data_IF_290542810404
#
_entry.id   IF_290542810404
#
_cell.length_a   1.000
_cell.length_b   1.000
_cell.length_c   1.000
_cell.angle_alpha   90.00
_cell.angle_beta   90.00
_cell.angle_gamma   90.00
#
_symmetry.space_group_name_H-M   'P 1'
#
loop_
_entity.id
_entity.type
_entity.pdbx_description
1 polymer ?
#
# COMPACT_ATOMS: atom_id res chain seq x y z
N UNK A 1 -69.81 44.75 -13.61
CA UNK A 1 -69.12 45.12 -12.89
C UNK A 1 -67.89 45.75 -14.05
N UNK A 2 -67.34 46.41 -12.78
CA UNK A 2 -66.25 47.42 -13.86
C UNK A 2 -64.88 46.68 -12.87
N UNK A 3 -63.76 46.88 -13.62
CA UNK A 3 -62.01 46.87 -12.82
C UNK A 3 -61.50 46.41 -14.15
N UNK A 4 -61.02 47.66 -14.76
CA UNK A 4 -59.96 48.28 -15.56
C UNK A 4 -58.69 47.94 -14.88
N UNK A 5 -57.39 46.86 -14.52
CA UNK A 5 -56.03 47.51 -14.04
C UNK A 5 -55.18 47.68 -15.00
N UNK A 6 -54.88 48.75 -15.38
CA UNK A 6 -53.76 49.44 -16.34
C UNK A 6 -52.61 49.08 -15.40
N UNK A 7 -51.38 48.50 -15.54
CA UNK A 7 -50.46 48.11 -15.08
C UNK A 7 -49.37 49.57 -15.41
N UNK A 8 -49.14 50.22 -14.99
CA UNK A 8 -48.02 51.71 -15.00
C UNK A 8 -46.79 50.73 -14.80
N UNK A 9 -46.48 50.85 -16.22
CA UNK A 9 -44.72 50.16 -16.46
C UNK A 9 -44.22 51.50 -16.42
N UNK A 10 -43.44 51.35 -14.84
CA UNK A 10 -42.49 52.49 -14.64
C UNK A 10 -41.14 52.63 -15.22
N UNK A 11 -41.06 53.14 -15.81
CA UNK A 11 -40.00 53.57 -16.59
C UNK A 11 -38.84 53.94 -15.93
N UNK A 12 -38.05 52.89 -15.97
CA UNK A 12 -36.88 53.24 -14.46
C UNK A 12 -35.36 54.07 -15.42
N UNK A 13 -35.52 55.13 -14.64
CA UNK A 13 -34.60 56.11 -15.80
C UNK A 13 -33.27 55.32 -16.31
N UNK A 14 -32.72 55.23 -17.19
CA UNK A 14 -31.38 54.81 -17.32
C UNK A 14 -30.62 55.24 -16.62
N UNK A 15 -30.26 56.57 -16.08
CA UNK A 15 -29.33 56.97 -15.28
C UNK A 15 -29.55 56.11 -13.65
N UNK A 16 -30.62 55.43 -13.34
CA UNK A 16 -30.79 55.14 -12.22
C UNK A 16 -30.26 53.54 -12.30
N UNK A 17 -30.55 52.78 -13.67
CA UNK A 17 -30.33 51.69 -13.85
C UNK A 17 -28.47 51.91 -14.03
N UNK A 18 -27.60 52.56 -14.44
CA UNK A 18 -26.46 53.10 -14.54
C UNK A 18 -25.74 53.27 -13.45
N UNK A 19 -26.21 53.92 -12.43
CA UNK A 19 -25.68 53.69 -11.23
C UNK A 19 -25.94 52.54 -10.44
N UNK A 20 -26.95 51.67 -10.47
CA UNK A 20 -27.05 50.16 -9.86
C UNK A 20 -25.77 49.78 -10.25
N UNK A 21 -25.52 49.35 -11.72
CA UNK A 21 -24.44 48.59 -12.87
C UNK A 21 -23.37 48.78 -12.20
N UNK A 22 -23.03 50.03 -12.33
CA UNK A 22 -21.66 50.63 -11.52
C UNK A 22 -21.64 50.63 -9.92
N UNK A 23 -22.19 50.37 -9.41
CA UNK A 23 -22.50 49.83 -7.75
C UNK A 23 -21.99 48.26 -7.69
N UNK A 24 -22.58 47.42 -8.24
CA UNK A 24 -22.47 46.67 -8.88
C UNK A 24 -20.99 46.13 -9.10
N UNK A 25 -20.49 46.54 -10.30
CA UNK A 25 -18.87 46.41 -10.53
C UNK A 25 -18.01 46.75 -9.56
N UNK A 26 -18.41 47.66 -8.90
CA UNK A 26 -17.47 48.26 -7.71
C UNK A 26 -17.45 47.33 -6.40
N UNK A 27 -18.88 47.24 -6.02
CA UNK A 27 -18.46 45.76 -5.04
C UNK A 27 -18.07 44.47 -5.64
N UNK A 28 -18.01 44.23 -6.46
CA UNK A 28 -17.29 42.95 -7.19
C UNK A 28 -15.83 43.02 -7.09
N UNK A 29 -15.78 43.99 -7.76
CA UNK A 29 -14.25 44.61 -7.91
C UNK A 29 -13.21 44.36 -6.36
N UNK A 30 -14.14 45.06 -4.95
CA UNK A 30 -13.85 45.26 -4.03
C UNK A 30 -13.39 43.70 -3.50
N UNK A 31 -14.79 43.16 -3.70
CA UNK A 31 -14.43 41.45 -2.94
C UNK A 31 -13.01 40.55 -4.01
N UNK A 32 -12.99 41.01 -5.02
CA UNK A 32 -11.90 40.65 -5.60
C UNK A 32 -10.72 41.12 -5.05
N UNK A 33 -10.69 42.11 -4.76
CA UNK A 33 -9.79 42.67 -3.90
C UNK A 33 -9.30 42.14 -3.30
N UNK A 34 -10.27 42.21 -1.83
CA UNK A 34 -9.74 41.72 -0.66
C UNK A 34 -9.55 39.77 -0.55
N UNK A 35 -9.97 39.52 -1.59
CA UNK A 35 -9.36 37.84 -1.27
C UNK A 35 -7.53 37.33 -2.02
N UNK A 36 -7.17 38.75 -3.00
CA UNK A 36 -6.10 38.22 -3.25
C UNK A 36 -4.99 39.61 -1.99
N UNK A 37 -5.36 40.15 -1.14
CA UNK A 37 -4.79 40.67 -0.15
C UNK A 37 -4.91 39.46 0.65
N UNK A 38 -5.60 38.53 1.22
CA UNK A 38 -5.27 37.42 1.76
C UNK A 38 -4.18 36.65 1.37
N UNK A 39 -2.70 36.68 1.06
CA UNK A 39 -1.95 35.66 0.95
C UNK A 39 -2.18 34.60 2.14
N UNK A 40 -2.79 33.46 1.60
CA UNK A 40 -2.85 32.15 2.65
C UNK A 40 -1.76 31.37 2.33
N UNK A 41 -0.54 31.76 2.77
CA UNK A 41 0.67 30.81 2.98
C UNK A 41 1.00 31.08 4.23
N UNK A 42 0.05 29.66 5.04
CA UNK A 42 1.31 29.44 5.93
C UNK A 42 2.25 29.16 5.76
N UNK A 43 3.32 29.88 6.51
CA UNK A 43 4.78 28.94 6.58
C UNK A 43 4.85 27.73 7.39
N UNK A 44 5.09 26.98 6.25
CA UNK A 44 5.81 25.87 6.73
C UNK A 44 6.41 25.97 8.22
N UNK A 45 6.52 26.03 9.66
CA UNK A 45 7.47 26.36 10.40
C UNK A 45 8.62 25.27 10.09
N UNK A 46 9.99 26.61 9.69
CA UNK A 46 10.93 25.57 9.69
C UNK A 46 11.89 25.73 11.10
N UNK A 47 11.86 24.21 10.99
CA UNK A 47 12.74 24.16 12.14
C UNK A 47 14.50 24.17 12.21
N UNK A 48 15.06 25.51 12.26
CA UNK A 48 16.15 26.16 11.94
C UNK A 48 16.69 24.95 13.08
N UNK A 49 16.93 23.74 13.34
CA UNK A 49 17.80 23.11 14.05
C UNK A 49 19.31 23.05 13.88
N UNK A 50 19.36 24.25 15.22
CA UNK A 50 21.20 24.72 15.27
C UNK A 50 21.80 23.41 15.47
N UNK A 51 22.74 23.34 14.21
CA UNK A 51 24.08 22.01 13.65
C UNK A 51 24.39 21.77 15.32
N UNK A 52 24.40 20.89 15.83
CA UNK A 52 25.34 20.09 17.20
C UNK A 52 25.93 19.45 16.23
N UNK A 53 26.94 19.27 16.51
CA UNK A 53 28.12 18.75 15.75
C UNK A 53 28.05 16.95 16.37
N UNK A 54 27.39 16.19 16.01
CA UNK A 54 27.12 15.27 16.03
C UNK A 54 28.54 14.62 16.19
N UNK A 55 29.35 13.89 17.22
CA UNK A 55 30.32 12.80 17.11
C UNK A 55 29.35 11.75 17.44
N UNK A 56 29.34 10.53 16.26
CA UNK A 56 29.28 9.12 16.34
C UNK A 56 28.46 8.56 17.86
N UNK A 57 27.95 9.06 18.95
CA UNK A 57 27.70 8.66 20.19
C UNK A 57 27.12 6.79 19.77
N UNK A 58 26.48 6.56 18.73
CA UNK A 58 26.26 5.48 18.42
C UNK A 58 27.50 4.04 18.15
N UNK A 59 28.18 4.50 17.91
CA UNK A 59 29.36 3.32 18.35
C UNK A 59 29.95 3.36 19.51
N UNK A 60 30.02 4.30 20.39
CA UNK A 60 30.43 4.08 21.91
C UNK A 60 29.30 3.79 22.66
N UNK A 61 27.96 3.71 22.54
CA UNK A 61 26.82 3.06 22.92
C UNK A 61 26.84 1.33 22.98
N UNK A 62 27.33 0.92 21.45
CA UNK A 62 27.42 -0.39 21.02
C UNK A 62 28.37 -1.14 21.28
N UNK A 63 29.32 -0.51 22.13
CA UNK A 63 30.73 -1.32 22.42
C UNK A 63 30.88 -1.29 23.47
N UNK A 64 29.91 -0.17 24.58
CA UNK A 64 29.57 -0.24 25.95
C UNK A 64 28.61 -1.35 25.81
N UNK A 65 27.49 -1.49 24.63
CA UNK A 65 26.32 -2.97 24.87
C UNK A 65 26.51 -4.19 24.82
N UNK A 66 27.91 -3.87 23.80
CA UNK A 66 28.32 -5.75 23.14
C UNK A 66 29.51 -6.23 24.75
N UNK A 67 30.13 -4.81 25.65
CA UNK A 67 31.44 -5.33 26.94
C UNK A 67 30.00 -5.49 27.64
N UNK A 68 28.93 -4.76 28.60
CA UNK A 68 27.87 -5.55 29.22
C UNK A 68 27.21 -6.62 28.85
N UNK A 69 26.56 -7.02 27.85
CA UNK A 69 26.27 -8.47 27.34
C UNK A 69 27.26 -9.47 27.59
N UNK A 70 28.53 -9.05 26.72
CA UNK A 70 30.03 -10.15 27.65
C UNK A 70 30.07 -10.49 28.90
N UNK A 71 29.80 -9.32 29.85
CA UNK A 71 29.89 -9.42 31.54
C UNK A 71 29.23 -10.28 31.84
N UNK A 72 27.50 -9.92 31.02
CA UNK A 72 26.28 -11.02 31.73
C UNK A 72 26.93 -12.48 31.13
N UNK A 73 26.89 -12.65 29.96
CA UNK A 73 26.73 -14.15 29.49
C UNK A 73 28.38 -14.82 29.88
N UNK A 74 29.88 -14.34 30.51
CA UNK A 74 30.62 -14.83 31.36
C UNK A 74 30.22 -15.33 32.57
N UNK A 75 28.95 -15.19 33.21
CA UNK A 75 28.20 -15.72 34.56
C UNK A 75 28.16 -17.07 33.92
N UNK A 76 28.62 -18.18 34.44
CA UNK A 76 28.44 -19.56 34.38
C UNK A 76 27.24 -19.19 34.98
N UNK A 77 25.47 -20.02 34.76
CA UNK A 77 24.85 -20.43 35.15
C UNK A 77 24.98 -21.64 35.80
N UNK A 78 25.66 -21.97 36.55
CA UNK A 78 25.64 -23.42 37.35
C UNK A 78 23.85 -23.72 37.62
N UNK A 79 23.11 -24.25 36.72
CA UNK A 79 21.91 -24.57 36.30
C UNK A 79 22.26 -26.01 37.57
N UNK A 80 22.10 -25.04 39.02
CA UNK A 80 21.94 -26.65 40.22
C UNK A 80 20.92 -27.68 39.52
N UNK A 81 20.92 -28.60 39.04
CA UNK A 81 20.73 -29.73 38.79
C UNK A 81 20.55 -30.18 40.13
N UNK A 82 18.72 -29.62 40.87
CA UNK A 82 18.57 -30.04 41.86
C UNK A 82 17.79 -31.88 41.94
N UNK A 83 19.11 -32.63 41.96
CA UNK A 83 18.97 -34.04 42.42
C UNK A 83 17.69 -34.50 43.16
N UNK A 84 16.40 -34.80 42.44
CA UNK A 84 15.46 -35.31 42.63
C UNK A 84 15.57 -37.35 42.87
N UNK A 85 16.39 -37.19 43.39
CA UNK A 85 16.83 -39.14 42.86
C UNK A 85 16.90 -39.51 43.97
N UNK A 86 16.09 -38.98 45.49
CA UNK A 86 16.20 -39.36 46.34
C UNK A 86 14.39 -39.61 47.13
N UNK A 87 13.44 -39.81 46.36
CA UNK A 87 12.06 -40.32 47.16
C UNK A 87 11.52 -40.88 46.01
N UNK A 88 11.86 -42.05 45.61
CA UNK A 88 11.43 -43.31 44.94
C UNK A 88 11.43 -44.24 45.87
N UNK A 89 9.78 -44.75 46.42
CA UNK A 89 9.93 -46.10 47.01
C UNK A 89 10.04 -47.34 45.66
N UNK A 90 10.86 -48.05 46.55
CA UNK A 90 11.04 -49.95 45.73
C UNK A 90 10.08 -50.14 45.31
N UNK A 91 10.02 -50.36 44.08
CA UNK A 91 8.93 -51.04 43.38
C UNK A 91 7.98 -50.18 42.07
N UNK A 92 8.41 -49.61 41.41
CA UNK A 92 7.46 -49.12 40.03
C UNK A 92 7.08 -50.27 39.55
N UNK A 93 5.75 -50.03 38.48
CA UNK A 93 5.08 -51.07 38.17
C UNK A 93 5.76 -51.16 36.69
N UNK A 94 6.43 -52.19 35.97
CA UNK A 94 6.71 -52.03 34.22
C UNK A 94 5.87 -51.05 33.76
N UNK A 95 6.51 -50.32 32.62
CA UNK A 95 6.04 -49.15 31.66
C UNK A 95 5.09 -49.40 30.97
N UNK A 96 4.18 -49.42 30.45
CA UNK A 96 3.63 -49.70 28.86
C UNK A 96 4.73 -49.33 27.94
N UNK A 97 4.56 -50.18 27.17
CA UNK A 97 5.35 -49.58 25.90
C UNK A 97 4.58 -48.97 25.12
N UNK A 98 5.07 -47.43 25.22
CA UNK A 98 4.48 -46.04 24.33
C UNK A 98 5.67 -46.61 22.89
N UNK A 99 4.72 -46.19 21.75
CA UNK A 99 5.37 -46.16 20.50
C UNK A 99 6.69 -44.73 20.57
N UNK A 100 7.81 -45.07 20.17
CA UNK A 100 8.69 -44.12 20.12
C UNK A 100 8.20 -43.05 18.21
N UNK A 101 7.89 -42.29 18.51
CA UNK A 101 7.27 -41.74 17.47
C UNK A 101 9.01 -40.82 17.31
N UNK A 102 9.59 -40.93 16.17
CA UNK A 102 10.68 -40.42 15.69
C UNK A 102 10.43 -38.88 15.31
N UNK A 103 11.36 -38.34 16.83
CA UNK A 103 11.50 -36.88 16.25
C UNK A 103 11.90 -36.46 15.19
N UNK A 104 11.27 -36.18 14.34
CA UNK A 104 11.59 -35.73 12.95
C UNK A 104 11.62 -33.84 13.33
N UNK A 105 13.09 -32.98 13.95
CA UNK A 105 12.74 -31.86 14.41
C UNK A 105 13.06 -31.01 12.79
N UNK A 106 12.94 -31.37 11.32
CA UNK A 106 12.39 -30.92 10.42
C UNK A 106 11.08 -30.71 9.55
N UNK A 107 10.55 -31.25 10.23
CA UNK A 107 8.91 -31.09 9.98
C UNK A 107 8.06 -30.10 10.68
N UNK A 108 8.48 -30.23 12.31
CA UNK A 108 8.30 -29.33 13.25
C UNK A 108 9.10 -28.06 13.19
N UNK A 109 9.92 -27.47 12.47
CA UNK A 109 10.38 -26.03 12.17
C UNK A 109 9.87 -25.28 11.84
N UNK A 110 8.64 -25.31 11.12
CA UNK A 110 7.31 -23.88 11.03
C UNK A 110 6.69 -24.04 12.15
N UNK A 111 6.30 -24.55 12.81
CA UNK A 111 5.50 -24.76 14.28
C UNK A 111 6.65 -24.20 15.45
N UNK A 112 7.38 -24.88 15.53
CA UNK A 112 8.39 -24.32 16.80
C UNK A 112 8.77 -22.79 16.25
N UNK A 113 8.72 -22.43 15.05
CA UNK A 113 9.16 -20.82 14.57
C UNK A 113 8.00 -19.67 15.11
N UNK A 114 6.59 -20.37 14.95
CA UNK A 114 5.75 -19.53 14.56
C UNK A 114 5.04 -19.20 16.56
N UNK A 115 5.58 -20.44 17.32
CA UNK A 115 5.46 -20.35 18.76
C UNK A 115 6.75 -19.80 19.29
N UNK A 116 7.87 -19.59 18.79
CA UNK A 116 9.22 -19.02 19.47
C UNK A 116 8.64 -17.61 18.80
N UNK A 117 8.33 -16.98 17.59
CA UNK A 117 7.67 -15.47 17.61
C UNK A 117 6.64 -15.31 18.93
N UNK A 118 5.76 -15.83 18.94
CA UNK A 118 4.47 -15.56 19.89
C UNK A 118 4.97 -15.35 21.52
N UNK A 119 6.25 -16.84 21.56
CA UNK A 119 6.61 -16.32 23.35
C UNK A 119 7.65 -15.49 23.25
N UNK A 120 8.71 -14.85 22.42
CA UNK A 120 9.61 -14.31 22.22
C UNK A 120 8.73 -12.45 21.76
N UNK A 121 8.06 -12.11 21.93
CA UNK A 121 6.70 -11.24 21.94
C UNK A 121 6.31 -10.99 22.98
N UNK A 122 6.04 -12.20 24.23
CA UNK A 122 5.85 -11.73 25.26
C UNK A 122 6.56 -11.87 26.32
N UNK A 123 8.22 -12.19 25.55
CA UNK A 123 8.97 -12.23 26.44
C UNK A 123 9.44 -10.18 26.49
N UNK A 124 9.60 -9.54 25.33
CA UNK A 124 9.55 -8.17 25.58
C UNK A 124 10.75 -8.19 25.09
N UNK A 125 11.29 -9.16 24.27
CA UNK A 125 12.54 -9.19 23.45
C UNK A 125 12.68 -8.23 22.17
N UNK A 126 11.21 -8.33 21.57
CA UNK A 126 10.99 -7.59 20.09
C UNK A 126 11.86 -6.18 19.73
N UNK A 127 12.75 -5.50 20.80
CA UNK A 127 13.24 -4.11 20.60
C UNK A 127 15.04 -4.62 20.07
N UNK A 128 15.02 -5.90 21.31
CA UNK A 128 16.51 -5.96 21.23
C UNK A 128 17.08 -7.23 20.31
N UNK A 129 16.18 -7.68 19.60
CA UNK A 129 16.31 -8.19 18.26
C UNK A 129 15.86 -7.11 16.58
N UNK A 130 15.23 -5.92 17.03
CA UNK A 130 15.02 -4.88 16.14
C UNK A 130 16.76 -4.53 15.62
N UNK A 131 17.59 -4.56 16.48
CA UNK A 131 19.05 -4.87 15.60
C UNK A 131 19.94 -5.14 15.05
N UNK A 132 19.27 -6.43 14.94
CA UNK A 132 20.02 -7.89 14.80
C UNK A 132 19.09 -8.44 13.08
N UNK A 133 17.89 -7.97 12.98
CA UNK A 133 17.36 -7.96 11.82
C UNK A 133 16.94 -6.48 10.42
N UNK A 134 18.24 -6.03 10.30
CA UNK A 134 17.50 -5.07 9.35
C UNK A 134 16.89 -5.33 7.97
N UNK A 135 15.35 -4.85 8.40
CA UNK A 135 14.54 -4.06 7.33
C UNK A 135 14.51 -4.69 5.96
N UNK A 136 13.78 -5.72 5.83
CA UNK A 136 13.31 -6.06 4.45
C UNK A 136 12.15 -7.23 4.96
N UNK A 137 11.07 -7.48 4.96
CA UNK A 137 9.80 -7.81 4.50
C UNK A 137 10.12 -8.62 3.31
N UNK A 138 9.98 -10.14 3.77
CA UNK A 138 9.47 -10.95 2.52
C UNK A 138 7.67 -10.68 1.93
N UNK A 139 7.16 -10.42 0.89
CA UNK A 139 6.19 -10.42 0.62
C UNK A 139 5.97 -11.77 -0.47
N UNK A 140 4.61 -12.12 0.01
CA UNK A 140 4.54 -13.20 -1.35
C UNK A 140 2.74 -12.97 -1.90
N UNK A 141 2.92 -13.15 -2.74
CA UNK A 141 1.62 -12.81 -3.66
C UNK A 141 1.52 -13.93 -5.00
N UNK A 142 0.37 -14.48 -4.91
CA UNK A 142 -0.11 -15.31 -5.63
C UNK A 142 1.78 -16.67 -6.14
N UNK A 143 2.46 -16.93 -5.14
CA UNK A 143 3.82 -17.58 -5.20
C UNK A 143 4.85 -16.70 -5.98
N UNK A 144 4.64 -15.27 -5.87
CA UNK A 144 5.92 -14.41 -6.27
C UNK A 144 6.35 -13.95 -5.04
N UNK A 145 7.40 -14.68 -4.71
CA UNK A 145 7.77 -13.66 -3.22
C UNK A 145 9.14 -12.50 -3.71
N UNK A 146 9.36 -11.02 -2.88
CA UNK A 146 9.90 -10.40 -3.11
C UNK A 146 10.24 -9.67 -1.92
N UNK A 147 11.37 -8.90 -1.60
CA UNK A 147 11.32 -8.31 -0.37
C UNK A 147 11.48 -6.82 -0.46
N UNK A 148 10.56 -5.98 0.49
CA UNK A 148 10.91 -4.50 0.71
C UNK A 148 10.36 -3.31 1.44
N UNK A 149 10.61 -2.13 1.89
CA UNK A 149 10.11 -1.81 3.03
C UNK A 149 8.51 -0.68 2.52
N UNK A 150 8.27 -0.69 1.53
CA UNK A 150 7.08 -0.03 0.63
C UNK A 150 7.17 -0.93 -0.29
N UNK A 151 5.64 -1.50 0.09
CA UNK A 151 4.81 -3.01 -0.83
C UNK A 151 3.19 -2.63 -1.61
N UNK A 152 3.57 -2.22 -2.86
CA UNK A 152 1.94 -1.73 -3.29
C UNK A 152 1.47 -2.42 -3.98
N UNK A 153 -0.03 -2.82 -2.91
CA UNK A 153 -0.82 -3.47 -4.30
C UNK A 153 -1.79 -3.02 -5.20
N UNK A 154 -1.49 -3.29 -6.81
CA UNK A 154 -2.32 -2.74 -7.70
C UNK A 154 -3.10 -3.94 -8.41
N UNK A 155 -4.66 -3.68 -7.98
CA UNK A 155 -5.91 -4.13 -8.52
C UNK A 155 -6.52 -3.93 -9.48
N UNK A 156 -6.32 -4.91 -10.44
CA UNK A 156 -7.13 -4.30 -12.13
C UNK A 156 -8.77 -5.18 -11.66
N UNK A 157 -9.75 -4.06 -10.84
CA UNK A 157 -11.04 -4.92 -11.04
C UNK A 157 -11.84 -4.58 -12.42
N UNK A 158 -11.37 -4.49 -13.55
CA UNK A 158 -12.24 -4.09 -14.84
C UNK A 158 -12.92 -5.72 -14.68
N UNK A 159 -14.33 -5.80 -15.81
CA UNK A 159 -14.77 -6.61 -15.69
C UNK A 159 -14.48 -7.87 -16.53
N UNK A 160 -13.39 -7.28 -17.37
CA UNK A 160 -12.57 -8.07 -18.19
C UNK A 160 -11.79 -9.32 -17.63
N UNK A 161 -10.99 -8.68 -16.57
CA UNK A 161 -9.97 -9.20 -15.02
C UNK A 161 -10.80 -10.22 -14.56
N UNK A 162 -12.01 -9.99 -13.94
CA UNK A 162 -13.08 -10.64 -13.28
C UNK A 162 -13.49 -11.76 -13.86
N UNK A 163 -13.91 -11.51 -15.26
CA UNK A 163 -13.94 -12.38 -16.06
C UNK A 163 -13.29 -13.85 -16.34
N UNK A 164 -12.28 -13.24 -16.35
CA UNK A 164 -11.00 -14.10 -16.94
C UNK A 164 -10.16 -14.88 -15.62
N UNK A 165 -10.04 -14.74 -14.72
CA UNK A 165 -10.00 -14.79 -13.19
C UNK A 165 -11.01 -15.47 -12.83
N UNK A 166 -12.53 -15.39 -12.83
CA UNK A 166 -13.12 -16.45 -12.86
C UNK A 166 -12.97 -17.44 -13.80
N UNK A 167 -12.89 -17.68 -14.91
CA UNK A 167 -12.34 -18.58 -15.79
C UNK A 167 -11.43 -19.98 -15.14
N UNK A 168 -10.54 -19.18 -14.46
CA UNK A 168 -9.22 -19.89 -13.91
C UNK A 168 -9.76 -20.60 -12.42
N UNK A 169 -10.66 -20.51 -12.10
CA UNK A 169 -11.29 -20.53 -10.84
C UNK A 169 -10.75 -19.49 -9.39
N UNK A 170 -10.87 -18.52 -9.92
CA UNK A 170 -10.45 -17.21 -8.70
C UNK A 170 -11.53 -16.32 -9.11
N UNK A 171 -12.22 -16.17 -7.95
CA UNK A 171 -12.98 -15.59 -7.78
C UNK A 171 -12.74 -13.97 -7.27
N UNK A 172 -13.08 -13.04 -7.10
CA UNK A 172 -12.89 -11.65 -6.49
C UNK A 172 -12.50 -11.67 -4.95
N UNK A 173 -13.51 -13.08 -4.32
CA UNK A 173 -13.31 -12.67 -2.72
C UNK A 173 -11.83 -13.47 -2.42
N UNK A 174 -11.60 -14.98 -3.71
CA UNK A 174 -10.30 -15.33 -3.11
C UNK A 174 -8.86 -14.23 -3.90
N UNK A 175 -9.11 -13.54 -4.66
CA UNK A 175 -8.42 -12.26 -5.15
C UNK A 175 -8.24 -11.51 -4.21
N UNK A 176 -9.31 -10.90 -3.01
CA UNK A 176 -9.51 -10.15 -2.35
C UNK A 176 -8.45 -10.79 -0.90
N UNK A 177 -8.63 -12.44 -0.36
CA UNK A 177 -8.29 -13.38 0.82
C UNK A 177 -6.62 -13.35 0.14
N UNK A 178 -6.58 -13.59 -1.00
CA UNK A 178 -4.65 -13.40 -1.38
C UNK A 178 -4.29 -12.02 -0.74
N UNK A 179 -5.17 -11.04 -0.98
CA UNK A 179 -4.52 -9.56 -0.72
C UNK A 179 -4.67 -9.18 0.86
N UNK A 180 -5.69 -9.86 1.50
CA UNK A 180 -5.27 -10.17 3.10
C UNK A 180 -4.43 -10.39 3.23
N UNK A 181 -3.79 -11.90 3.17
CA UNK A 181 -2.73 -13.36 2.89
C UNK A 181 -1.41 -12.18 3.63
N UNK A 182 -0.80 -11.44 2.19
CA UNK A 182 -0.28 -10.61 1.89
C UNK A 182 0.02 -9.46 3.02
N UNK A 183 -1.10 -8.65 3.35
CA UNK A 183 -0.81 -7.35 4.33
C UNK A 183 -0.81 -8.18 5.53
N UNK A 184 -1.22 -9.29 6.13
CA UNK A 184 -1.40 -9.94 7.11
C UNK A 184 -0.06 -10.73 7.64
N UNK A 185 1.42 -11.01 6.54
CA UNK A 185 2.15 -11.64 6.33
C UNK A 185 3.06 -10.69 6.61
N UNK A 186 3.08 -9.39 6.34
CA UNK A 186 4.10 -8.05 6.36
C UNK A 186 4.62 -8.18 8.00
N UNK A 187 5.99 -7.75 7.66
CA UNK A 187 6.47 -7.29 9.20
C UNK A 187 6.10 -5.87 10.08
N UNK A 188 5.60 -5.65 11.00
CA UNK A 188 5.24 -4.22 11.31
C UNK A 188 6.20 -3.13 10.92
N UNK A 189 7.31 -3.30 10.52
CA UNK A 189 8.17 -2.12 10.02
C UNK A 189 7.83 -1.81 8.91
N UNK A 190 7.38 -2.74 7.90
CA UNK A 190 7.28 -2.93 6.42
C UNK A 190 5.51 -1.78 6.10
N UNK A 191 5.83 -1.23 4.90
CA UNK A 191 4.65 -0.19 4.51
C UNK A 191 4.19 -0.57 3.89
N UNK A 192 2.37 -0.48 3.73
CA UNK A 192 2.16 -1.31 2.29
C UNK A 192 0.95 -0.22 1.88
N UNK A 193 0.97 -0.18 0.63
CA UNK A 193 -0.31 0.59 0.16
C UNK A 193 -1.52 -0.66 -0.78
N UNK A 194 -2.63 -0.17 -1.01
CA UNK A 194 -3.39 -0.93 -2.10
C UNK A 194 -4.40 0.22 -3.04
N UNK A 195 -4.13 -0.27 -4.51
CA UNK A 195 -4.37 0.62 -5.29
C UNK A 195 -5.48 -0.05 -6.21
N UNK A 196 -6.15 0.21 -6.60
CA UNK A 196 -7.60 0.15 -6.86
C UNK A 196 -7.68 0.27 -8.57
N UNK A 197 -7.98 -0.13 -9.65
CA UNK A 197 -7.92 0.81 -10.51
C UNK A 197 -8.80 0.25 -11.96
N UNK A 198 -10.07 0.62 -12.79
CA UNK A 198 -10.66 0.15 -13.70
C UNK A 198 -10.34 0.93 -14.67
N UNK A 199 -11.22 2.09 -14.52
CA UNK A 199 -11.42 3.53 -15.01
C UNK A 199 -10.73 4.41 -14.87
N UNK A 200 -11.43 4.51 -13.36
CA UNK A 200 -10.81 5.43 -12.24
C UNK A 200 -9.82 5.02 -11.39
N UNK A 201 -9.09 5.24 -9.98
CA UNK A 201 -8.23 4.96 -9.29
C UNK A 201 -8.93 5.41 -8.25
N UNK A 202 -8.66 4.27 -7.07
CA UNK A 202 -9.05 4.59 -5.42
C UNK A 202 -7.83 3.22 -4.88
N UNK A 203 -7.51 4.79 -3.59
CA UNK A 203 -6.37 3.99 -3.27
C UNK A 203 -7.17 3.67 -1.58
N UNK A 204 -6.32 2.58 -0.75
CA UNK A 204 -6.66 2.25 0.53
C UNK A 204 -6.96 3.73 1.53
N UNK A 205 -5.27 3.99 1.27
CA UNK A 205 -4.79 5.29 2.02
C UNK A 205 -4.29 6.56 0.89
N UNK A 206 -4.40 7.62 0.93
CA UNK A 206 -3.04 8.53 -0.09
C UNK A 206 -1.68 8.24 0.29
N UNK A 207 -1.35 7.48 1.32
CA UNK A 207 -0.14 7.19 1.59
C UNK A 207 -0.05 5.65 2.17
N UNK A 208 1.49 5.33 2.34
CA UNK A 208 2.35 3.75 2.16
C UNK A 208 1.63 3.72 3.93
N UNK A 209 0.41 3.12 4.61
CA UNK A 209 0.16 2.47 5.88
C UNK A 209 1.34 1.91 6.30
N UNK A 210 1.96 1.89 7.92
CA UNK A 210 2.78 0.80 8.34
C UNK A 210 1.70 -0.29 8.72
N UNK A 211 2.41 -1.76 8.68
CA UNK A 211 1.68 -3.13 8.72
C UNK A 211 1.10 -3.20 10.37
N UNK A 212 0.88 -1.87 11.08
CA UNK A 212 0.16 -2.07 12.58
C UNK A 212 -0.79 -2.84 12.60
N UNK A 213 -0.91 -3.35 13.60
CA UNK A 213 -2.59 -4.49 13.69
C UNK A 213 -3.76 -3.68 13.12
N UNK A 214 -3.52 -2.58 13.82
CA UNK A 214 -4.69 -1.59 13.73
C UNK A 214 -4.74 -1.21 12.05
N UNK A 215 -3.85 -1.22 11.24
CA UNK A 215 -3.94 -0.73 9.66
C UNK A 215 -4.32 -1.79 9.33
N UNK A 216 -3.37 -3.29 9.14
CA UNK A 216 -3.99 -4.35 9.04
C UNK A 216 -5.60 -4.93 9.07
N UNK A 217 -6.21 -4.94 10.02
CA UNK A 217 -7.68 -4.79 10.51
C UNK A 217 -8.25 -3.88 9.64
N UNK A 218 -8.12 -2.20 9.71
CA UNK A 218 -8.52 -1.74 8.63
C UNK A 218 -8.54 -1.94 6.74
N UNK A 219 -7.58 -2.22 6.68
CA UNK A 219 -7.32 -3.03 5.52
C UNK A 219 -7.82 -4.13 5.05
N UNK A 220 -8.54 -4.91 6.17
CA UNK A 220 -9.11 -6.22 5.96
C UNK A 220 -10.91 -5.84 5.81
N UNK A 221 -11.04 -4.39 6.64
CA UNK A 221 -12.42 -4.32 6.30
C UNK A 221 -12.88 -3.51 5.40
N UNK A 222 -11.45 -2.63 4.42
CA UNK A 222 -11.79 -2.08 3.19
C UNK A 222 -12.06 -2.95 2.51
N UNK A 223 -11.18 -3.79 2.09
CA UNK A 223 -10.70 -5.01 1.10
C UNK A 223 -12.17 -5.71 -0.04
N UNK A 224 -13.13 -6.24 1.25
CA UNK A 224 -14.08 -6.74 0.81
C UNK A 224 -15.62 -5.48 -0.04
N UNK A 225 -15.13 -4.45 0.75
CA UNK A 225 -16.30 -3.42 0.48
C UNK A 225 -15.75 -2.46 -0.72
N UNK A 226 -14.61 -2.43 -1.13
CA UNK A 226 -14.07 -1.90 -2.04
C UNK A 226 -13.14 -2.25 -2.59
N UNK A 227 -12.19 -3.36 -3.11
CA UNK A 227 -11.68 -4.13 -4.15
C UNK A 227 -12.77 -4.75 -4.77
N UNK A 228 -14.07 -4.24 -5.34
CA UNK A 228 -14.82 -4.27 -6.43
C UNK A 228 -15.29 -3.27 -7.05
N UNK A 229 -15.93 -4.18 -8.14
CA UNK A 229 -16.77 -2.81 -9.43
C UNK A 229 -15.81 -1.92 -9.88
N UNK A 230 -16.32 -0.84 -10.36
CA UNK A 230 -15.44 0.06 -10.87
C UNK A 230 -15.09 1.08 -9.63
N UNK A 231 -13.84 1.98 -9.58
CA UNK A 231 -13.74 3.28 -8.61
C UNK A 231 -14.06 4.18 -9.76
N UNK A 232 -14.14 5.30 -8.84
CA UNK A 232 -14.69 6.44 -9.11
C UNK A 232 -13.59 7.11 -10.30
N UNK A 233 -14.37 7.38 -11.52
CA UNK A 233 -13.79 8.63 -12.16
C UNK A 233 -13.61 10.20 -11.36
N UNK A 234 -12.86 10.48 -11.72
CA UNK A 234 -12.36 12.16 -10.54
C UNK A 234 -12.00 12.80 -12.44
N UNK A 235 -12.97 14.00 -12.15
CA UNK A 235 -12.88 15.04 -13.27
C UNK A 235 -11.37 15.54 -12.81
N UNK A 236 -10.42 16.03 -14.13
CA UNK A 236 -9.44 16.86 -13.99
C UNK A 236 -7.94 15.58 -13.26
N UNK A 237 -8.21 14.33 -14.03
CA UNK A 237 -7.26 13.26 -13.70
C UNK A 237 -6.48 13.73 -14.96
N UNK A 238 -4.84 13.32 -14.89
CA UNK A 238 -4.05 13.39 -15.86
C UNK A 238 -3.78 11.99 -17.31
N UNK A 239 -4.60 10.86 -16.56
CA UNK A 239 -4.66 9.88 -16.72
C UNK A 239 -5.58 8.88 -16.58
N UNK A 240 -5.90 7.66 -17.03
CA UNK A 240 -7.30 6.55 -16.68
C UNK A 240 -6.96 5.45 -17.37
N UNK A 241 -7.90 4.66 -16.84
CA UNK A 241 -7.05 3.13 -16.88
C UNK A 241 -5.68 3.24 -16.23
N UNK A 242 -4.87 1.98 -16.66
CA UNK A 242 -3.53 1.45 -16.42
C UNK A 242 -2.66 2.56 -16.19
N UNK A 243 -2.44 3.67 -16.82
CA UNK A 243 -1.83 5.04 -16.27
C UNK A 243 -1.74 5.13 -15.41
N UNK A 244 -3.37 5.64 -14.90
CA UNK A 244 -3.14 6.16 -13.68
C UNK A 244 -3.31 5.47 -12.27
N UNK A 245 -3.42 4.29 -12.57
CA UNK A 245 -2.82 3.22 -11.80
C UNK A 245 -1.37 3.08 -11.46
N UNK A 246 -0.72 3.24 -12.62
CA UNK A 246 0.69 3.68 -12.34
C UNK A 246 1.40 4.87 -11.59
N UNK A 247 0.59 5.94 -11.69
CA UNK A 247 0.38 7.52 -11.50
C UNK A 247 0.16 7.03 -10.23
N UNK A 248 -0.94 6.63 -9.18
CA UNK A 248 -1.66 6.50 -7.89
C UNK A 248 -0.35 5.40 -7.47
N UNK A 249 -0.11 4.55 -8.18
CA UNK A 249 1.05 3.77 -7.29
C UNK A 249 2.51 4.11 -6.96
N UNK A 250 3.26 5.00 -8.11
CA UNK A 250 4.03 5.94 -7.85
C UNK A 250 4.17 7.21 -6.64
N UNK A 251 3.02 7.95 -6.24
CA UNK A 251 2.68 8.72 -5.57
C UNK A 251 3.08 8.24 -4.40
N UNK A 252 3.16 6.91 -3.97
CA UNK A 252 3.35 6.00 -2.95
C UNK A 252 4.38 5.65 -2.84
N UNK A 253 5.17 5.89 -3.38
CA UNK A 253 7.06 5.99 -3.29
C UNK A 253 7.55 4.23 -3.39
N UNK A 254 6.92 3.58 -4.13
CA UNK A 254 6.76 1.97 -3.64
C UNK A 254 8.41 1.52 -3.94
N UNK A 255 8.82 0.57 -3.14
CA UNK A 255 9.92 -0.60 -3.51
C UNK A 255 9.90 -1.53 -4.72
N UNK A 256 8.38 -1.92 -4.15
CA UNK A 256 7.49 -3.34 -4.86
C UNK A 256 6.07 -3.09 -5.27
N UNK A 257 5.99 -3.36 -6.29
CA UNK A 257 4.49 -3.39 -6.62
C UNK A 257 4.36 -4.88 -7.21
N UNK A 258 2.99 -5.10 -6.84
CA UNK A 258 2.31 -6.28 -7.14
C UNK A 258 0.75 -5.53 -8.36
N UNK A 259 1.47 -6.04 -9.34
CA UNK A 259 -0.06 -5.81 -10.09
C UNK A 259 -0.45 -6.90 -10.88
N UNK A 260 -2.37 -6.55 -10.37
CA UNK A 260 -3.14 -7.54 -11.16
C UNK A 260 -3.50 -7.30 -12.47
N UNK A 261 -3.76 -8.16 -13.44
CA UNK A 261 -4.08 -7.76 -15.18
C UNK A 261 -4.80 -8.33 -15.85
N UNK A 262 -5.38 -8.54 -16.76
CA UNK A 262 -5.19 -9.27 -18.23
C UNK A 262 -4.63 -8.98 -19.25
N UNK A 263 -3.49 -8.22 -19.04
CA UNK A 263 -2.55 -7.64 -20.07
C UNK A 263 -3.10 -6.68 -20.75
N UNK A 264 -4.46 -6.54 -20.88
CA UNK A 264 -4.86 -5.50 -22.00
C UNK A 264 -5.22 -3.87 -21.41
N UNK A 265 -4.06 -3.29 -22.40
CA UNK A 265 -3.75 -1.79 -21.69
C UNK A 265 -4.76 -0.92 -22.35
N UNK A 266 -5.83 -0.44 -21.16
CA UNK A 266 -6.42 0.09 -21.99
C UNK A 266 -6.87 1.64 -21.70
N UNK A 267 -7.05 2.55 -21.87
CA UNK A 267 -7.57 4.02 -20.72
C UNK A 267 -8.53 4.58 -21.48
N UNK A 268 -9.21 5.47 -20.77
CA UNK A 268 -10.82 6.23 -20.91
C UNK A 268 -10.72 7.17 -21.68
N UNK A 269 -10.91 7.65 -22.55
CA UNK A 269 -11.08 8.94 -23.25
C UNK A 269 -12.54 9.77 -23.73
N UNK A 270 -12.51 10.74 -23.62
CA UNK A 270 -14.09 11.63 -23.85
C UNK A 270 -13.68 12.04 -24.87
N UNK A 271 -14.07 11.73 -25.57
CA UNK A 271 -14.08 12.52 -27.24
C UNK A 271 -15.89 13.15 -27.74
N UNK A 272 -16.13 14.36 -27.63
CA UNK A 272 -16.92 14.74 -27.90
C UNK A 272 -18.40 14.12 -27.04
N UNK A 273 -18.62 14.14 -26.10
CA UNK A 273 -19.31 13.30 -24.96
C UNK A 273 -19.12 12.23 -25.07
N UNK A 274 -18.63 11.46 -25.78
CA UNK A 274 -18.70 10.00 -26.07
C UNK A 274 -18.01 9.34 -25.47
N UNK A 275 -17.64 8.73 -24.45
CA UNK A 275 -16.66 7.77 -23.52
C UNK A 275 -16.75 6.69 -24.35
N UNK A 276 -14.84 6.78 -24.78
CA UNK A 276 -14.49 5.46 -25.33
C UNK A 276 -13.07 4.84 -24.60
N UNK A 277 -12.59 3.34 -24.94
CA UNK A 277 -11.98 2.65 -24.15
C UNK A 277 -11.01 2.33 -25.41
N UNK A 278 -9.74 3.15 -25.56
CA UNK A 278 -8.71 2.50 -26.74
C UNK A 278 -7.87 1.80 -26.17
N UNK A 279 -7.25 0.75 -26.70
CA UNK A 279 -6.52 0.38 -26.43
C UNK A 279 -4.93 1.52 -26.56
N UNK A 280 -4.17 1.08 -25.28
CA UNK A 280 -2.62 1.94 -25.36
C UNK A 280 -1.90 0.77 -25.82
N UNK A 281 -1.15 1.58 -27.15
CA UNK A 281 0.28 1.10 -27.48
C UNK A 281 1.42 0.23 -26.37
N UNK A 282 1.86 -0.73 -26.23
CA UNK A 282 2.76 -1.12 -25.28
C UNK A 282 4.04 0.19 -25.25
N UNK A 283 4.37 0.42 -26.80
CA UNK A 283 5.67 1.30 -26.30
C UNK A 283 5.12 3.00 -25.12
N UNK A 284 4.18 3.08 -25.86
CA UNK A 284 3.66 4.18 -25.37
C UNK A 284 3.32 4.42 -23.91
N UNK A 285 2.32 3.54 -23.41
CA UNK A 285 2.50 2.75 -21.87
C UNK A 285 3.91 2.65 -21.21
N UNK A 286 4.81 2.31 -22.01
CA UNK A 286 6.03 1.99 -20.59
C UNK A 286 6.55 3.40 -21.11
N UNK A 287 6.47 4.26 -22.28
CA UNK A 287 6.63 5.64 -21.82
C UNK A 287 6.21 6.16 -20.81
N UNK A 288 5.14 6.37 -20.82
CA UNK A 288 4.38 6.91 -19.38
C UNK A 288 4.67 6.34 -18.14
N UNK A 289 5.00 4.90 -17.78
CA UNK A 289 5.35 4.18 -16.55
C UNK A 289 7.22 5.23 -16.60
N UNK A 290 7.96 4.79 -17.67
CA UNK A 290 9.29 4.98 -17.40
C UNK A 290 9.51 6.85 -16.86
N UNK A 291 8.50 7.60 -17.68
CA UNK A 291 8.53 8.97 -17.18
C UNK A 291 7.95 9.52 -15.78
N UNK A 292 6.69 8.56 -15.32
CA UNK A 292 6.37 8.85 -13.80
C UNK A 292 7.64 8.21 -12.70
N UNK A 293 8.28 7.28 -13.04
CA UNK A 293 9.30 6.71 -12.59
C UNK A 293 10.22 7.43 -12.23
N UNK A 294 10.97 8.55 -13.08
CA UNK A 294 11.99 9.28 -13.26
C UNK A 294 11.69 10.35 -11.83
N UNK A 295 10.22 10.49 -11.17
CA UNK A 295 10.07 10.93 -10.66
C UNK A 295 10.78 10.70 -9.08
N UNK A 296 10.63 9.10 -8.90
CA UNK A 296 11.00 8.61 -7.59
C UNK A 296 12.37 8.69 -7.29
N UNK A 297 12.26 8.49 -5.63
CA UNK A 297 13.98 8.64 -5.32
C UNK A 297 14.40 7.21 -5.47
N UNK A 298 13.49 6.26 -6.16
CA UNK A 298 14.11 4.64 -5.85
C UNK A 298 13.36 4.06 -6.72
N UNK A 299 14.00 3.14 -7.84
CA UNK A 299 13.32 2.16 -9.21
C UNK A 299 12.75 1.17 -8.85
N UNK A 300 11.45 1.00 -8.36
CA UNK A 300 10.34 0.00 -8.15
C UNK A 300 10.51 -1.53 -8.94
N UNK A 301 10.30 -2.37 -8.12
CA UNK A 301 10.34 -3.55 -8.82
C UNK A 301 9.14 -4.28 -8.87
N UNK A 302 8.64 -4.20 -10.28
CA UNK A 302 7.42 -4.74 -10.77
C UNK A 302 6.72 -6.47 -11.03
N UNK A 303 5.98 -6.91 -10.51
CA UNK A 303 6.06 -8.08 -10.39
C UNK A 303 4.22 -8.07 -10.91
N UNK A 304 4.13 -8.71 -12.22
CA UNK A 304 2.89 -9.31 -12.53
C UNK A 304 2.22 -10.39 -12.23
N UNK A 305 0.61 -10.10 -12.12
CA UNK A 305 0.04 -11.26 -11.38
C UNK A 305 -1.24 -11.49 -13.07
N UNK A 306 -1.06 -12.07 -14.17
CA UNK A 306 -1.93 -11.89 -15.19
C UNK A 306 -2.95 -13.51 -15.60
N UNK A 307 -4.07 -12.84 -15.72
CA UNK A 307 -5.07 -13.75 -16.01
C UNK A 307 -5.85 -13.80 -17.20
N UNK A 308 -5.29 -14.86 -17.62
CA UNK A 308 -5.91 -15.57 -19.13
C UNK A 308 -5.51 -14.39 -19.85
N UNK A 309 -3.85 -13.76 -20.18
CA UNK A 309 -3.30 -13.53 -21.42
C UNK A 309 -3.21 -13.69 -22.48
N UNK A 310 -3.77 -12.74 -23.75
CA UNK A 310 -3.58 -13.41 -24.82
C UNK A 310 -1.85 -13.34 -25.13
N UNK A 311 -1.08 -14.12 -26.09
CA UNK A 311 0.52 -14.23 -26.29
C UNK A 311 1.18 -12.68 -26.54
N UNK A 312 0.71 -12.06 -27.06
CA UNK A 312 0.97 -10.59 -26.97
C UNK A 312 1.04 -10.24 -26.46
N UNK A 313 -0.11 -9.65 -25.04
CA UNK A 313 -0.12 -9.14 -24.24
C UNK A 313 0.64 -9.60 -22.91
N UNK A 314 0.87 -10.97 -22.81
CA UNK A 314 1.99 -11.39 -21.87
C UNK A 314 3.12 -11.15 -22.05
N UNK A 315 3.56 -10.91 -23.42
CA UNK A 315 4.84 -11.00 -24.11
C UNK A 315 5.25 -9.43 -23.71
N UNK A 316 4.13 -8.35 -23.83
CA UNK A 316 4.46 -6.59 -23.21
C UNK A 316 4.40 -6.53 -21.52
N UNK A 317 3.50 -7.13 -20.83
CA UNK A 317 3.66 -7.38 -19.19
C UNK A 317 5.26 -7.88 -19.02
N UNK A 318 5.65 -9.47 -19.94
CA UNK A 318 6.74 -9.64 -19.44
C UNK A 318 7.90 -8.82 -19.57
N UNK A 319 8.15 -8.34 -20.82
CA UNK A 319 9.02 -6.73 -20.98
C UNK A 319 9.23 -5.80 -20.04
N UNK A 320 7.45 -5.39 -19.43
CA UNK A 320 7.57 -4.86 -18.35
C UNK A 320 8.06 -4.78 -16.96
N UNK A 321 7.61 -6.42 -16.99
CA UNK A 321 8.09 -6.65 -15.41
C UNK A 321 9.63 -6.71 -15.48
N UNK A 322 10.25 -7.10 -16.56
CA UNK A 322 12.05 -7.09 -16.64
C UNK A 322 12.38 -6.01 -17.06
N UNK A 323 11.84 -4.85 -17.21
CA UNK A 323 12.28 -4.14 -17.83
C UNK A 323 13.09 -3.36 -16.10
N UNK A 324 11.63 -3.46 -14.85
CA UNK A 324 11.45 -3.52 -13.67
C UNK A 324 12.61 -3.90 -12.58
N UNK A 325 13.23 -4.97 -13.71
CA UNK A 325 13.54 -6.16 -12.52
C UNK A 325 12.46 -6.58 -11.74
N UNK A 326 11.31 -7.19 -11.96
CA UNK A 326 10.31 -8.09 -11.27
C UNK A 326 10.03 -9.03 -12.41
N UNK A 327 8.68 -10.52 -12.28
CA UNK A 327 8.28 -11.29 -13.14
C UNK A 327 7.04 -11.15 -13.32
N UNK A 328 6.63 -12.28 -14.33
CA UNK A 328 5.25 -12.31 -14.64
C UNK A 328 4.81 -13.71 -14.38
N UNK A 329 3.90 -13.64 -13.60
CA UNK A 329 3.66 -15.04 -12.95
C UNK A 329 1.97 -14.86 -14.16
N UNK A 330 2.04 -15.88 -14.96
CA UNK A 330 0.41 -16.64 -15.89
C UNK A 330 -0.01 -16.85 -15.10
N UNK A 331 -1.08 -16.66 -14.61
CA UNK A 331 -2.73 -17.78 -14.20
C UNK A 331 -3.68 -17.91 -14.96
#
# INVERSE_FOLDING_TARGET
MTGSNAAAGRRIRADTLAYAILAQVGLLLLTVFIVILRPSNPEDPAFEGKKTVRLPQRELDHRVAVAEFQQMATSPLQIARLATSALLPDGLPPMPNVPSSEFNPLENAEFLTANTDALLAQAGLNGALDGIKSAVSAAAFFGVEDHGERIVIVVNTSASVMRKARNRGYTIERIQAEVQRLINGLDSGTRFGIVQFSQGVRSFAPYVAPATASNRAAASSWIPSNLRGNPPVVGGQSFFGHEAAFEAAFELQPDVIFLITDGVLNRRTLTSGRVSYPEIPYETFLSTVRRLERNLPGRPRIHIIGFEMKKADAANMRRLASSFGGQLRSL
#
